data_IF_243538074236
#
_entry.id   IF_243538074236
#
_cell.length_a   1.000
_cell.length_b   1.000
_cell.length_c   1.000
_cell.angle_alpha   90.00
_cell.angle_beta   90.00
_cell.angle_gamma   90.00
#
_symmetry.space_group_name_H-M   'P 1'
#
loop_
_entity.id
_entity.type
_entity.pdbx_description
1 polymer ?
#
# COMPACT_ATOMS: atom_id res chain seq x y z
N UNK A 1 -29.75 -14.10 24.62
CA UNK A 1 -30.55 -15.33 24.38
C UNK A 1 -31.19 -15.40 26.24
N UNK A 2 -32.15 -15.70 26.14
CA UNK A 2 -33.14 -15.98 27.22
C UNK A 2 -34.30 -16.75 26.85
N UNK A 3 -33.50 -18.17 26.87
CA UNK A 3 -34.73 -18.94 26.83
C UNK A 3 -34.83 -19.00 28.07
N UNK A 4 -36.24 -19.61 28.88
CA UNK A 4 -36.13 -19.76 30.04
C UNK A 4 -37.68 -19.25 30.23
N UNK A 5 -38.90 -19.41 30.66
CA UNK A 5 -40.72 -18.94 31.03
C UNK A 5 -41.01 -18.28 30.39
N UNK A 6 -42.57 -18.92 29.86
CA UNK A 6 -43.83 -18.45 29.31
C UNK A 6 -44.47 -17.12 30.77
N UNK A 7 -43.75 -15.92 30.46
CA UNK A 7 -44.26 -15.05 31.54
C UNK A 7 -45.46 -14.37 30.64
N UNK A 8 -45.87 -14.15 30.67
CA UNK A 8 -47.26 -13.15 30.13
C UNK A 8 -46.78 -12.22 29.67
N UNK A 9 -46.60 -11.56 28.79
CA UNK A 9 -45.92 -10.21 28.57
C UNK A 9 -46.65 -9.27 29.27
N UNK A 10 -46.39 -8.32 30.02
CA UNK A 10 -47.17 -7.21 30.91
C UNK A 10 -47.59 -6.69 29.56
N UNK A 11 -48.73 -5.95 30.23
CA UNK A 11 -49.92 -5.14 29.10
C UNK A 11 -49.22 -3.83 29.16
N UNK A 12 -48.80 -3.17 28.15
CA UNK A 12 -48.08 -1.91 26.98
C UNK A 12 -49.13 -0.91 27.43
N UNK A 13 -48.93 0.31 28.00
CA UNK A 13 -49.55 1.80 27.96
C UNK A 13 -48.49 2.09 26.48
N UNK A 14 -49.40 2.79 26.08
CA UNK A 14 -49.05 4.02 25.18
C UNK A 14 -48.11 5.22 25.78
N UNK A 15 -47.23 5.73 24.97
CA UNK A 15 -46.91 7.39 25.29
C UNK A 15 -47.05 8.19 24.03
N UNK A 16 -47.07 9.67 24.34
CA UNK A 16 -47.18 10.28 23.15
C UNK A 16 -46.10 10.06 21.57
N UNK A 17 -45.12 8.83 21.90
CA UNK A 17 -44.09 9.23 21.05
C UNK A 17 -44.73 7.59 20.21
N UNK A 18 -44.73 7.85 18.81
CA UNK A 18 -44.70 6.62 18.58
C UNK A 18 -43.86 5.44 17.83
N UNK A 19 -44.54 4.38 18.58
CA UNK A 19 -43.46 3.01 19.02
C UNK A 19 -42.53 3.13 20.04
N UNK A 20 -43.11 4.19 21.16
CA UNK A 20 -42.62 4.11 22.55
C UNK A 20 -43.70 3.65 23.71
N UNK A 21 -44.02 2.56 24.26
CA UNK A 21 -44.82 2.36 25.20
C UNK A 21 -43.92 1.78 26.48
N UNK A 22 -44.81 1.47 27.44
CA UNK A 22 -44.09 1.56 28.86
C UNK A 22 -44.62 0.15 29.91
N UNK A 23 -44.54 -0.49 30.45
CA UNK A 23 -45.28 -1.07 31.95
C UNK A 23 -44.31 -0.55 32.63
N UNK A 24 -45.79 -0.95 33.97
CA UNK A 24 -44.64 -0.88 35.50
C UNK A 24 -44.18 -1.68 36.28
N UNK A 25 -43.21 -1.20 36.57
CA UNK A 25 -42.20 -2.49 37.37
C UNK A 25 -41.72 -1.81 38.78
N UNK A 26 -41.50 -2.74 39.68
CA UNK A 26 -42.20 -2.40 41.55
C UNK A 26 -40.56 -1.72 41.82
N UNK A 27 -39.90 -2.24 41.17
CA UNK A 27 -38.28 -1.59 41.66
C UNK A 27 -37.75 -0.60 40.56
N UNK A 28 -37.89 -0.31 38.78
CA UNK A 28 -37.49 0.04 37.62
C UNK A 28 -38.48 1.48 37.84
N UNK A 29 -39.66 1.53 38.24
CA UNK A 29 -40.40 2.40 38.22
C UNK A 29 -40.87 2.13 36.79
N UNK A 30 -41.50 3.12 35.81
CA UNK A 30 -41.74 2.99 33.95
C UNK A 30 -40.30 1.95 33.04
N UNK A 31 -40.73 1.04 32.44
CA UNK A 31 -39.90 0.12 31.69
C UNK A 31 -40.49 0.31 30.49
N UNK A 32 -39.28 1.26 29.77
CA UNK A 32 -39.70 2.00 28.36
C UNK A 32 -39.27 0.82 27.42
N UNK A 33 -40.16 0.12 26.60
CA UNK A 33 -40.66 -0.60 25.31
C UNK A 33 -40.16 0.35 24.29
N UNK A 34 -39.12 0.19 23.19
CA UNK A 34 -39.19 0.36 21.63
C UNK A 34 -40.13 -0.56 21.06
N UNK A 35 -41.24 -0.38 20.00
CA UNK A 35 -41.63 -1.21 19.08
C UNK A 35 -41.31 -0.03 17.68
N UNK A 36 -40.93 -1.10 16.85
CA UNK A 36 -40.87 -0.47 15.32
C UNK A 36 -40.44 -1.53 14.71
N UNK A 37 -40.76 -1.32 12.93
CA UNK A 37 -40.68 -2.71 12.08
C UNK A 37 -39.41 -1.64 10.93
N UNK A 38 -38.73 -2.86 10.90
CA UNK A 38 -38.01 -2.54 9.51
C UNK A 38 -37.51 -3.81 9.13
N UNK A 39 -37.72 -3.73 7.68
CA UNK A 39 -37.82 -4.75 6.27
C UNK A 39 -38.80 -5.81 6.64
N UNK A 40 -40.03 -5.65 7.44
CA UNK A 40 -40.81 -6.44 7.30
C UNK A 40 -40.91 -7.15 8.74
N UNK A 41 -39.32 -6.99 9.51
CA UNK A 41 -39.44 -7.82 10.78
C UNK A 41 -40.13 -6.62 11.58
N UNK A 42 -40.68 -7.09 12.81
CA UNK A 42 -40.83 -6.74 14.10
C UNK A 42 -39.69 -6.61 15.05
N UNK A 43 -39.60 -5.30 15.87
CA UNK A 43 -38.66 -5.44 16.79
C UNK A 43 -39.30 -5.18 18.22
N UNK A 44 -39.06 -5.65 19.12
CA UNK A 44 -39.66 -4.85 20.40
C UNK A 44 -38.30 -5.29 21.41
N UNK A 45 -37.66 -4.06 22.17
CA UNK A 45 -36.67 -3.67 22.86
C UNK A 45 -36.37 -3.15 24.46
N UNK A 46 -36.16 -3.21 25.02
CA UNK A 46 -36.16 -2.51 26.31
C UNK A 46 -35.16 -1.50 25.68
N UNK A 47 -35.52 0.17 26.49
CA UNK A 47 -34.64 0.61 25.94
C UNK A 47 -34.61 1.60 26.98
N UNK A 48 -34.78 1.57 28.19
CA UNK A 48 -34.43 2.17 29.83
C UNK A 48 -35.36 2.61 30.49
N UNK A 49 -35.48 2.31 31.88
CA UNK A 49 -36.02 2.42 32.88
C UNK A 49 -36.40 3.93 33.55
N UNK A 50 -37.28 3.95 34.39
CA UNK A 50 -37.40 5.32 35.06
C UNK A 50 -36.31 6.00 35.55
N UNK A 51 -36.12 4.68 36.59
CA UNK A 51 -35.17 4.78 37.72
C UNK A 51 -34.26 4.51 37.17
N UNK A 52 -33.44 4.36 36.07
CA UNK A 52 -32.07 4.25 35.56
C UNK A 52 -31.02 5.23 35.99
N UNK A 53 -29.82 5.40 35.83
CA UNK A 53 -28.82 6.02 35.72
C UNK A 53 -28.87 7.51 34.80
N UNK A 54 -29.67 7.13 33.30
CA UNK A 54 -30.10 8.45 32.42
C UNK A 54 -31.80 8.81 33.07
N UNK A 55 -32.29 8.22 34.40
CA UNK A 55 -33.58 8.84 34.20
C UNK A 55 -34.47 8.73 32.99
N UNK A 56 -34.32 7.51 32.25
CA UNK A 56 -35.06 7.76 31.11
C UNK A 56 -36.68 7.95 31.46
N UNK A 57 -36.89 8.77 30.33
CA UNK A 57 -38.24 9.07 29.79
C UNK A 57 -38.51 9.06 28.73
N UNK A 58 -40.24 9.18 28.19
CA UNK A 58 -40.76 8.55 26.89
C UNK A 58 -39.74 9.51 25.56
N UNK A 59 -39.30 10.64 26.05
CA UNK A 59 -38.72 11.34 24.61
C UNK A 59 -37.61 10.27 24.93
N UNK A 60 -36.21 10.29 26.06
CA UNK A 60 -35.23 9.75 25.83
C UNK A 60 -35.22 8.44 25.16
N UNK A 61 -36.67 7.80 25.89
CA UNK A 61 -36.87 6.33 25.27
C UNK A 61 -37.15 6.37 23.51
N UNK A 62 -37.70 7.90 22.90
CA UNK A 62 -37.98 7.64 21.15
C UNK A 62 -36.39 8.12 20.77
N UNK A 63 -35.72 8.70 21.21
CA UNK A 63 -34.61 9.17 20.71
C UNK A 63 -33.44 7.89 20.82
N UNK A 64 -33.69 6.87 21.56
CA UNK A 64 -33.25 5.69 21.57
C UNK A 64 -33.46 4.61 20.22
N UNK A 65 -34.98 4.63 20.48
CA UNK A 65 -35.67 3.86 19.23
C UNK A 65 -35.43 4.32 18.16
N UNK A 66 -35.08 5.59 17.85
CA UNK A 66 -34.68 6.11 16.31
C UNK A 66 -32.74 5.57 16.29
N UNK A 67 -32.60 6.05 17.25
CA UNK A 67 -30.93 5.24 17.32
C UNK A 67 -30.75 3.77 16.83
N UNK A 68 -31.63 2.69 17.71
CA UNK A 68 -31.72 1.61 17.40
C UNK A 68 -32.54 1.14 15.74
N UNK A 69 -33.11 1.71 15.22
CA UNK A 69 -33.95 1.81 14.11
C UNK A 69 -33.02 2.06 13.25
N UNK A 70 -32.21 3.04 13.29
CA UNK A 70 -30.85 3.50 12.05
C UNK A 70 -30.14 2.62 12.62
N UNK A 71 -29.64 2.03 13.64
CA UNK A 71 -28.11 0.74 13.60
C UNK A 71 -28.71 -0.32 12.65
N UNK A 72 -30.20 -0.54 13.26
CA UNK A 72 -30.52 -1.70 12.42
C UNK A 72 -30.94 -1.73 10.82
N UNK A 73 -30.95 -0.35 10.54
CA UNK A 73 -31.30 -0.44 8.76
C UNK A 73 -29.87 -0.43 8.25
N UNK A 74 -28.53 0.05 9.55
CA UNK A 74 -27.26 0.20 8.94
C UNK A 74 -26.53 -0.98 8.97
N UNK A 75 -26.95 -1.67 9.73
CA UNK A 75 -26.73 -3.16 10.01
C UNK A 75 -27.56 -4.21 9.10
N UNK A 76 -28.61 -4.01 8.51
CA UNK A 76 -29.60 -4.89 7.74
C UNK A 76 -28.06 -5.20 6.49
N UNK A 77 -27.75 -3.92 5.83
CA UNK A 77 -27.07 -4.57 4.95
C UNK A 77 -25.63 -5.39 5.51
N UNK A 78 -25.73 -5.26 7.04
CA UNK A 78 -24.01 -6.15 7.75
C UNK A 78 -25.34 -7.72 7.75
N UNK A 79 -26.59 -7.58 7.81
CA UNK A 79 -27.16 -8.76 8.29
C UNK A 79 -27.09 -9.92 7.33
N UNK A 80 -26.45 -9.91 6.08
CA UNK A 80 -25.65 -10.84 5.46
C UNK A 80 -24.57 -11.66 6.31
N UNK A 81 -24.32 -12.56 7.03
CA UNK A 81 -23.30 -13.24 7.71
C UNK A 81 -22.45 -13.70 6.35
N UNK A 82 -21.88 -12.29 5.93
CA UNK A 82 -21.02 -12.67 4.27
C UNK A 82 -19.66 -13.37 5.73
N UNK A 83 -18.75 -14.55 5.10
CA UNK A 83 -17.61 -14.88 5.34
C UNK A 83 -16.73 -14.04 4.55
N UNK A 84 -15.25 -13.89 5.47
CA UNK A 84 -13.83 -13.54 4.76
C UNK A 84 -13.70 -14.00 3.59
N UNK A 85 -13.75 -15.28 3.11
CA UNK A 85 -13.95 -15.87 1.69
C UNK A 85 -14.80 -15.09 0.57
N UNK A 86 -16.35 -15.02 1.41
CA UNK A 86 -16.87 -13.79 0.22
C UNK A 86 -16.86 -12.78 -0.06
N UNK A 87 -16.23 -12.01 1.35
CA UNK A 87 -15.76 -10.83 0.90
C UNK A 87 -14.71 -10.52 0.43
N UNK A 88 -13.67 -11.70 0.38
CA UNK A 88 -12.51 -11.60 -0.93
C UNK A 88 -13.00 -12.06 -2.15
N UNK A 89 -13.93 -12.79 -2.26
CA UNK A 89 -14.49 -12.78 -3.77
C UNK A 89 -14.98 -11.81 -4.17
N UNK A 90 -15.91 -10.49 -3.71
CA UNK A 90 -16.55 -9.71 -4.44
C UNK A 90 -15.36 -8.65 -4.18
N UNK A 91 -14.45 -8.41 -3.20
CA UNK A 91 -13.14 -7.40 -3.55
C UNK A 91 -12.61 -7.64 -4.92
N UNK A 92 -12.12 -9.40 -5.01
CA UNK A 92 -11.15 -9.92 -5.99
C UNK A 92 -11.97 -9.71 -7.45
N UNK A 93 -13.14 -9.91 -7.51
CA UNK A 93 -14.19 -9.86 -8.72
C UNK A 93 -13.94 -7.55 -8.92
N UNK A 94 -13.96 -7.25 -8.35
CA UNK A 94 -13.98 -5.89 -8.02
C UNK A 94 -12.49 -5.28 -8.55
N UNK A 95 -11.61 -5.64 -7.96
CA UNK A 95 -10.48 -5.36 -8.77
C UNK A 95 -10.21 -5.72 -10.33
N UNK A 96 -10.46 -6.73 -10.86
CA UNK A 96 -10.68 -7.29 -11.81
C UNK A 96 -11.46 -6.57 -13.11
N UNK A 97 -13.08 -5.99 -12.23
CA UNK A 97 -13.55 -5.42 -13.04
C UNK A 97 -13.23 -4.07 -12.99
N UNK A 98 -12.83 -3.35 -12.73
CA UNK A 98 -12.60 -2.31 -12.18
C UNK A 98 -10.74 -1.89 -12.96
N UNK A 99 -10.14 -2.69 -13.27
CA UNK A 99 -8.61 -3.01 -13.34
C UNK A 99 -8.23 -1.93 -12.60
N UNK A 100 -8.50 -1.35 -11.78
CA UNK A 100 -7.96 -0.18 -10.71
C UNK A 100 -6.73 -1.01 -10.21
N UNK A 101 -5.46 -1.91 -10.56
CA UNK A 101 -4.67 -2.47 -9.66
C UNK A 101 -4.14 -2.77 -11.04
N UNK A 102 -2.36 -3.18 -10.93
CA UNK A 102 -1.88 -3.49 -12.06
C UNK A 102 -1.58 -4.90 -12.10
N UNK A 103 -1.34 -5.86 -12.95
CA UNK A 103 -1.35 -7.25 -13.35
C UNK A 103 -0.80 -7.87 -11.94
N UNK A 104 0.51 -7.85 -11.93
CA UNK A 104 1.38 -7.93 -10.87
C UNK A 104 0.60 -7.89 -9.24
N UNK A 105 0.54 -6.49 -9.08
CA UNK A 105 -0.38 -6.32 -7.00
C UNK A 105 -1.44 -7.31 -7.31
N UNK A 106 -2.31 -7.23 -8.53
CA UNK A 106 -3.45 -8.43 -8.29
C UNK A 106 -2.66 -10.10 -8.19
N UNK A 107 -1.96 -10.32 -8.92
CA UNK A 107 -1.26 -11.74 -8.29
C UNK A 107 -0.79 -11.70 -7.02
N UNK A 108 -0.37 -10.73 -6.33
CA UNK A 108 -0.01 -10.68 -5.22
C UNK A 108 -0.34 -10.81 -4.14
N UNK A 109 -1.51 -10.13 -4.41
CA UNK A 109 -3.04 -9.69 -3.51
C UNK A 109 -3.24 -11.43 -3.09
N UNK A 110 -3.78 -12.28 -4.49
CA UNK A 110 -3.92 -13.65 -5.11
C UNK A 110 -2.97 -14.19 -4.43
N UNK A 111 -1.37 -14.31 -4.22
CA UNK A 111 -0.88 -15.13 -3.79
C UNK A 111 -0.48 -14.79 -1.95
N UNK A 112 -0.90 -13.76 -1.39
CA UNK A 112 -0.90 -13.47 0.22
C UNK A 112 -2.74 -14.24 0.40
N UNK A 113 -3.55 -14.31 -0.17
CA UNK A 113 -4.80 -14.43 0.04
C UNK A 113 -4.24 -16.05 0.76
N UNK A 114 -4.04 -16.60 -0.50
CA UNK A 114 -3.86 -17.79 -0.41
C UNK A 114 -2.87 -18.68 0.12
N UNK A 115 -1.83 -17.96 0.51
CA UNK A 115 -0.64 -18.50 1.75
C UNK A 115 -0.67 -17.77 3.07
N UNK A 116 -1.59 -17.09 3.33
CA UNK A 116 -1.68 -16.33 4.56
C UNK A 116 -2.84 -16.13 5.09
N UNK A 117 -4.24 -15.58 4.60
CA UNK A 117 -5.48 -15.68 4.51
C UNK A 117 -6.24 -16.37 4.78
N UNK A 118 -6.21 -17.51 3.76
CA UNK A 118 -7.60 -18.72 3.63
C UNK A 118 -7.65 -19.32 4.92
N UNK A 119 -6.64 -19.74 5.27
CA UNK A 119 -6.59 -20.65 6.43
C UNK A 119 -7.20 -20.22 7.82
N UNK A 120 -6.59 -19.47 7.93
CA UNK A 120 -7.01 -18.22 9.17
C UNK A 120 -8.35 -17.68 9.10
N UNK A 121 -8.90 -17.30 8.20
CA UNK A 121 -10.31 -15.94 7.92
C UNK A 121 -11.22 -16.75 7.27
N UNK A 122 -10.97 -17.52 6.55
CA UNK A 122 -12.16 -17.50 5.30
C UNK A 122 -13.38 -18.10 5.89
N UNK A 123 -13.64 -18.87 6.58
CA UNK A 123 -14.83 -19.46 7.75
C UNK A 123 -15.06 -18.40 8.58
N UNK A 124 -14.32 -17.18 8.88
CA UNK A 124 -15.28 -16.51 9.90
C UNK A 124 -16.24 -15.64 9.08
N UNK A 125 -17.01 -15.29 10.01
CA UNK A 125 -18.18 -13.85 10.25
C UNK A 125 -17.28 -12.58 10.06
N UNK A 126 -17.18 -11.65 8.97
CA UNK A 126 -16.46 -10.61 8.50
C UNK A 126 -16.72 -9.67 10.10
N UNK A 127 -17.85 -9.89 10.26
CA UNK A 127 -18.16 -9.12 11.43
C UNK A 127 -17.56 -9.69 13.39
N UNK A 128 -17.17 -10.63 13.16
CA UNK A 128 -16.61 -11.15 13.90
C UNK A 128 -15.18 -11.74 13.89
N UNK A 129 -14.59 -11.20 12.94
CA UNK A 129 -13.08 -10.79 13.12
C UNK A 129 -12.40 -9.69 14.07
N UNK A 130 -12.09 -10.10 15.58
CA UNK A 130 -12.30 -8.66 16.27
C UNK A 130 -10.56 -8.19 16.11
N UNK A 131 -9.93 -7.12 16.89
CA UNK A 131 -8.73 -7.10 16.91
C UNK A 131 -7.60 -7.83 17.20
N UNK A 132 -7.96 -8.20 18.12
CA UNK A 132 -7.05 -9.31 18.90
C UNK A 132 -6.64 -10.78 17.88
N UNK A 133 -7.63 -10.81 17.15
CA UNK A 133 -7.50 -12.32 16.47
C UNK A 133 -6.32 -12.32 15.06
N UNK A 134 -6.36 -10.10 14.51
CA UNK A 134 -5.39 -10.18 13.63
C UNK A 134 -4.40 -9.91 14.44
N UNK A 135 -4.29 -9.12 15.61
CA UNK A 135 -2.98 -9.26 16.49
C UNK A 135 -2.42 -10.17 16.40
N UNK A 136 -3.02 -11.50 16.84
CA UNK A 136 -2.49 -12.72 17.07
C UNK A 136 -2.06 -13.66 15.89
N UNK A 137 -2.58 -13.62 14.55
CA UNK A 137 -2.32 -13.29 13.59
C UNK A 137 -0.84 -13.25 12.94
N UNK A 138 -1.15 -11.44 13.10
CA UNK A 138 0.35 -10.91 13.05
C UNK A 138 1.60 -10.97 13.43
N UNK A 139 1.54 -11.39 15.11
CA UNK A 139 2.34 -11.89 15.62
C UNK A 139 2.84 -13.26 16.13
N UNK A 140 2.08 -14.05 15.66
CA UNK A 140 2.54 -15.41 14.77
C UNK A 140 3.46 -15.26 13.62
N UNK A 141 2.99 -14.86 12.95
CA UNK A 141 3.87 -14.47 11.77
C UNK A 141 5.05 -13.96 11.64
N UNK A 142 5.47 -12.94 12.83
CA UNK A 142 6.69 -12.59 12.70
C UNK A 142 7.41 -13.51 13.62
N UNK A 143 7.46 -14.61 14.15
CA UNK A 143 7.66 -15.71 14.19
C UNK A 143 8.93 -16.32 13.26
N UNK A 144 8.13 -15.81 12.13
CA UNK A 144 9.04 -16.74 10.66
C UNK A 144 9.20 -15.70 9.55
N UNK A 145 8.59 -14.77 9.68
CA UNK A 145 8.49 -13.51 8.57
C UNK A 145 9.04 -12.06 9.19
N UNK A 146 9.46 -11.89 8.37
CA UNK A 146 10.32 -10.33 8.66
C UNK A 146 9.39 -9.30 8.76
N UNK A 147 9.16 -7.71 10.06
CA UNK A 147 8.67 -7.42 9.94
C UNK A 147 7.93 -6.72 9.04
N UNK A 148 8.77 -5.93 8.34
CA UNK A 148 8.29 -5.78 6.43
C UNK A 148 7.42 -6.24 5.94
N UNK A 149 7.36 -7.72 6.09
CA UNK A 149 6.59 -8.73 5.71
C UNK A 149 5.06 -8.53 5.76
N UNK A 150 5.61 -8.52 7.33
CA UNK A 150 4.20 -8.77 8.14
C UNK A 150 3.49 -6.94 7.96
N UNK A 151 3.97 -6.16 8.02
CA UNK A 151 3.40 -4.85 7.94
C UNK A 151 2.71 -4.82 6.15
N UNK A 152 3.41 -5.34 5.47
CA UNK A 152 2.65 -5.28 3.85
C UNK A 152 1.36 -6.43 4.04
N UNK A 153 1.51 -7.53 4.79
CA UNK A 153 0.48 -8.35 4.66
C UNK A 153 -0.94 -7.57 5.66
N UNK A 154 -0.48 -7.22 6.43
CA UNK A 154 -1.48 -6.06 7.16
C UNK A 154 -2.33 -4.64 6.21
N UNK A 155 -1.28 -4.07 5.64
CA UNK A 155 -1.73 -3.57 4.92
C UNK A 155 -2.51 -3.73 3.69
N UNK A 156 -2.44 -5.23 3.41
CA UNK A 156 -3.21 -5.96 1.99
C UNK A 156 -4.82 -6.43 2.63
N UNK A 157 -4.25 -6.92 4.03
CA UNK A 157 -5.89 -7.12 4.47
C UNK A 157 -6.64 -5.86 5.11
N UNK A 158 -5.81 -4.88 5.92
CA UNK A 158 -6.40 -3.33 5.31
C UNK A 158 -7.30 -3.02 4.41
N UNK A 159 -6.90 -3.23 2.88
CA UNK A 159 -7.32 -3.09 1.82
C UNK A 159 -8.95 -3.60 1.45
N UNK A 160 -8.81 -5.09 1.93
CA UNK A 160 -9.77 -6.01 1.63
C UNK A 160 -11.04 -5.58 3.02
N UNK A 161 -10.81 -4.89 4.31
CA UNK A 161 -11.44 -4.36 5.49
C UNK A 161 -11.65 -3.13 4.83
N UNK A 162 -11.17 -2.07 4.42
CA UNK A 162 -11.65 -0.47 3.31
C UNK A 162 -12.56 -0.97 2.84
N UNK A 163 -12.66 -2.04 1.55
CA UNK A 163 -13.42 -2.17 0.91
C UNK A 163 -14.67 -2.61 1.72
N UNK A 164 -15.23 -3.54 1.96
CA UNK A 164 -16.04 -3.92 3.13
C UNK A 164 -17.20 -2.26 3.54
N UNK A 165 -16.26 -1.62 4.35
CA UNK A 165 -16.60 -0.50 4.89
C UNK A 165 -16.98 0.33 3.99
N UNK A 166 -16.15 0.94 3.18
CA UNK A 166 -16.74 1.77 1.63
C UNK A 166 -18.31 0.81 1.48
N UNK A 167 -18.47 0.05 1.11
CA UNK A 167 -19.87 -0.47 0.73
C UNK A 167 -20.55 -1.19 1.86
N UNK A 168 -20.52 -0.75 2.97
CA UNK A 168 -21.30 -0.98 4.18
C UNK A 168 -21.31 -2.13 4.53
N UNK A 169 -20.90 -3.26 4.58
CA UNK A 169 -20.76 -4.46 4.73
C UNK A 169 -20.14 -4.36 6.33
N UNK A 170 -19.26 -4.12 6.79
CA UNK A 170 -19.41 -3.38 8.35
C UNK A 170 -18.37 -1.92 8.31
N UNK A 171 -19.35 -1.31 9.78
CA UNK A 171 -18.98 -0.26 10.38
C UNK A 171 -17.40 0.45 9.93
N UNK A 172 -16.30 -0.66 10.66
CA UNK A 172 -15.34 -0.14 10.67
C UNK A 172 -14.23 -1.56 10.49
N UNK A 173 -12.86 -0.77 10.06
CA UNK A 173 -11.71 -1.74 9.51
C UNK A 173 -10.90 -2.16 10.71
N UNK A 174 -10.99 -3.54 11.19
CA UNK A 174 -10.57 -3.35 12.24
C UNK A 174 -8.91 -3.86 12.75
N UNK A 175 -8.32 -3.54 11.33
CA UNK A 175 -7.10 -3.90 10.75
C UNK A 175 -6.74 -2.26 11.33
N UNK A 176 -7.30 -1.50 11.44
CA UNK A 176 -6.67 -0.07 11.77
C UNK A 176 -6.28 -0.23 13.23
N UNK A 177 -6.52 -0.73 14.16
CA UNK A 177 -6.47 -1.20 16.06
C UNK A 177 -5.41 -2.09 15.85
N UNK A 178 -4.45 -2.21 15.20
CA UNK A 178 -3.85 -3.76 15.65
C UNK A 178 -2.36 -2.89 15.16
N UNK A 179 -1.42 -3.02 16.09
CA UNK A 179 -0.14 -2.68 16.30
C UNK A 179 0.61 -3.45 15.33
N UNK A 180 1.20 -2.04 14.68
CA UNK A 180 2.03 -2.66 13.70
C UNK A 180 3.60 -3.17 14.17
N UNK A 181 4.25 -3.75 12.94
CA UNK A 181 5.33 -3.98 13.57
C UNK A 181 6.79 -2.67 13.68
N UNK A 182 7.10 -2.49 14.36
CA UNK A 182 8.34 -1.33 14.63
C UNK A 182 9.43 -2.04 13.80
N UNK A 183 10.03 -1.51 12.34
CA UNK A 183 11.11 -1.96 12.41
C UNK A 183 11.88 -0.98 11.53
N UNK A 184 13.13 -0.76 11.34
CA UNK A 184 13.98 -0.17 10.60
C UNK A 184 14.20 -0.70 9.44
N UNK A 185 13.65 0.11 7.94
CA UNK A 185 14.17 -0.52 6.67
C UNK A 185 14.91 0.70 5.85
N UNK A 186 15.87 1.55 6.66
CA UNK A 186 16.56 2.19 6.08
C UNK A 186 17.86 0.84 5.85
N UNK A 187 18.50 1.26 4.65
CA UNK A 187 19.62 0.70 4.12
C UNK A 187 20.64 1.62 3.74
N UNK A 188 22.12 1.68 4.74
CA UNK A 188 23.01 2.57 3.32
C UNK A 188 23.45 1.79 2.29
N UNK A 189 23.70 2.90 1.47
CA UNK A 189 24.53 2.79 -0.08
C UNK A 189 25.81 1.57 0.20
N UNK A 190 25.82 0.51 0.03
CA UNK A 190 27.11 -0.20 0.46
C UNK A 190 28.43 0.31 -0.12
N UNK A 191 28.66 1.12 -0.81
CA UNK A 191 29.52 0.91 -1.75
C UNK A 191 30.50 2.43 -1.66
N UNK A 192 31.94 2.31 -1.68
CA UNK A 192 32.94 3.42 -1.61
C UNK A 192 32.90 4.09 -2.55
N UNK A 193 33.31 5.40 -3.02
CA UNK A 193 33.64 6.11 -4.14
C UNK A 193 34.27 5.33 -5.06
N UNK A 194 35.14 5.02 -5.03
CA UNK A 194 35.90 4.09 -5.75
C UNK A 194 35.35 2.59 -5.93
N UNK A 195 35.13 1.83 -4.84
CA UNK A 195 34.07 0.74 -5.79
C UNK A 195 33.17 1.01 -6.57
N UNK A 196 32.57 2.35 -6.38
CA UNK A 196 30.66 2.93 -7.18
C UNK A 196 31.79 3.30 -8.63
N UNK A 197 33.16 3.80 -8.89
CA UNK A 197 33.55 4.64 -10.09
C UNK A 197 34.34 3.18 -10.42
N UNK A 198 34.43 1.87 -10.10
CA UNK A 198 34.84 0.51 -10.08
C UNK A 198 33.49 -0.11 -11.01
N UNK A 199 32.39 -0.02 -10.45
CA UNK A 199 31.28 -0.63 -11.19
C UNK A 199 30.97 -0.17 -11.94
N UNK A 200 31.08 1.00 -12.34
CA UNK A 200 30.91 1.88 -13.37
C UNK A 200 31.27 1.37 -14.76
N UNK A 201 32.61 1.69 -14.44
CA UNK A 201 34.01 1.55 -15.44
C UNK A 201 33.33 -0.37 -15.60
N UNK A 202 32.83 -1.09 -15.19
CA UNK A 202 32.65 -2.59 -15.37
C UNK A 202 31.45 -2.30 -16.01
N UNK A 203 30.19 -1.45 -16.08
CA UNK A 203 29.15 -2.04 -16.94
C UNK A 203 28.88 -1.56 -17.61
N UNK A 204 30.25 -0.60 -18.35
CA UNK A 204 30.11 0.49 -19.38
C UNK A 204 31.16 -0.77 -20.63
N UNK A 205 32.43 -1.17 -19.93
CA UNK A 205 33.07 -2.32 -20.54
C UNK A 205 32.59 -3.65 -20.36
N UNK A 206 31.16 -3.89 -20.09
CA UNK A 206 30.77 -5.22 -20.26
C UNK A 206 30.80 -5.82 -21.44
N UNK A 207 31.08 -6.96 -21.51
CA UNK A 207 31.92 -8.16 -22.51
C UNK A 207 30.57 -8.11 -23.35
N UNK A 208 29.71 -8.59 -22.83
CA UNK A 208 27.71 -8.61 -23.71
C UNK A 208 27.12 -7.35 -23.81
N UNK A 209 27.32 -7.35 -25.07
CA UNK A 209 26.86 -6.11 -25.53
C UNK A 209 25.04 -5.53 -24.74
N UNK A 210 24.31 -6.69 -25.11
CA UNK A 210 23.12 -6.50 -24.99
C UNK A 210 22.92 -5.91 -23.20
N UNK A 211 23.35 -6.57 -22.34
CA UNK A 211 23.23 -6.34 -21.09
C UNK A 211 24.39 -5.11 -20.87
N UNK A 212 25.42 -4.86 -21.72
CA UNK A 212 25.45 -3.46 -20.89
C UNK A 212 25.58 -2.50 -21.32
N UNK A 213 24.16 -2.32 -22.27
CA UNK A 213 23.46 -1.33 -22.85
C UNK A 213 22.40 -1.35 -22.05
N UNK A 214 22.23 -2.46 -21.46
CA UNK A 214 20.57 -1.98 -20.36
C UNK A 214 21.47 -1.52 -19.30
N UNK A 215 22.39 -2.22 -18.68
CA UNK A 215 22.86 -1.62 -17.36
C UNK A 215 23.67 -0.09 -17.97
N UNK A 216 23.51 0.36 -18.79
CA UNK A 216 23.99 1.50 -19.05
C UNK A 216 22.90 2.63 -18.85
N UNK A 217 21.60 1.93 -19.45
CA UNK A 217 20.62 2.85 -19.02
C UNK A 217 19.95 2.84 -17.67
N UNK A 218 20.27 1.87 -16.50
CA UNK A 218 19.98 1.74 -15.53
C UNK A 218 21.35 2.94 -14.93
N UNK A 219 22.60 2.70 -15.00
CA UNK A 219 23.25 3.97 -14.16
C UNK A 219 23.08 5.55 -15.01
N UNK A 220 21.61 5.34 -15.83
CA UNK A 220 20.91 6.99 -15.93
C UNK A 220 19.92 7.66 -14.82
N UNK A 221 20.18 6.23 -13.83
CA UNK A 221 18.75 6.66 -12.91
C UNK A 221 17.37 6.13 -12.94
N UNK A 222 17.12 5.25 -14.16
CA UNK A 222 16.20 4.79 -14.78
C UNK A 222 15.66 3.53 -13.58
N UNK A 223 14.58 3.05 -13.43
CA UNK A 223 14.24 1.82 -12.70
C UNK A 223 14.06 0.89 -13.98
N UNK A 224 13.99 -0.61 -13.62
CA UNK A 224 14.41 -1.93 -14.26
C UNK A 224 13.23 -1.93 -15.40
N UNK A 225 11.77 -1.87 -14.60
CA UNK A 225 11.26 -2.12 -15.80
C UNK A 225 11.05 -1.01 -17.07
N UNK A 226 11.17 0.11 -16.39
CA UNK A 226 11.34 1.29 -17.38
C UNK A 226 11.89 1.33 -18.86
N UNK A 227 13.39 0.82 -18.08
CA UNK A 227 14.31 0.17 -19.29
C UNK A 227 13.94 -0.84 -20.00
N UNK A 228 13.84 -1.98 -19.61
CA UNK A 228 13.16 -3.28 -20.07
C UNK A 228 12.07 -2.91 -21.07
N UNK A 229 11.70 -2.33 -20.73
CA UNK A 229 9.92 -1.93 -21.43
C UNK A 229 10.21 -0.66 -22.12
N UNK A 230 10.93 -0.03 -22.66
CA UNK A 230 11.01 0.91 -23.30
C UNK A 230 10.83 0.21 -25.19
N UNK A 231 10.14 1.10 -25.84
CA UNK A 231 10.16 0.58 -27.20
C UNK A 231 10.55 1.65 -28.03
N UNK A 232 10.21 1.72 -29.46
CA UNK A 232 11.12 2.69 -30.19
C UNK A 232 10.05 3.69 -30.67
N UNK A 233 8.59 3.75 -30.55
CA UNK A 233 7.79 4.68 -30.45
C UNK A 233 8.12 5.62 -28.96
N UNK A 234 8.56 5.19 -28.04
CA UNK A 234 8.95 6.22 -27.08
C UNK A 234 10.30 7.34 -27.52
N UNK A 235 10.82 6.91 -28.46
CA UNK A 235 11.88 7.51 -28.75
C UNK A 235 12.31 8.19 -29.65
N UNK A 236 12.67 9.98 -29.65
CA UNK A 236 12.86 10.62 -30.38
C UNK A 236 14.48 11.02 -30.56
N UNK A 237 14.81 10.16 -31.48
CA UNK A 237 16.61 10.56 -31.63
C UNK A 237 16.94 12.05 -32.20
N UNK A 238 15.85 12.66 -32.92
CA UNK A 238 16.09 14.06 -33.86
C UNK A 238 16.07 14.52 -32.55
N UNK A 239 14.93 14.36 -31.58
CA UNK A 239 15.07 15.96 -30.25
C UNK A 239 15.87 15.27 -29.62
N UNK A 240 16.45 14.51 -29.39
CA UNK A 240 17.07 13.54 -28.37
C UNK A 240 16.86 13.25 -27.26
N UNK A 241 15.21 13.02 -26.95
CA UNK A 241 14.46 12.92 -25.90
C UNK A 241 13.99 11.12 -25.87
N UNK A 242 13.55 10.73 -24.66
CA UNK A 242 12.92 9.43 -24.76
C UNK A 242 11.72 9.23 -23.64
N UNK A 243 10.68 9.09 -23.74
CA UNK A 243 9.31 9.30 -22.98
C UNK A 243 8.84 8.32 -22.18
N UNK A 244 8.38 8.20 -21.00
CA UNK A 244 8.16 6.59 -20.33
C UNK A 244 6.65 7.06 -19.49
N UNK A 245 5.30 6.30 -20.64
CA UNK A 245 4.59 6.42 -20.24
C UNK A 245 4.13 6.06 -19.18
N UNK A 246 2.91 6.63 -18.28
CA UNK A 246 2.21 6.44 -17.42
C UNK A 246 1.88 5.04 -17.11
N UNK A 247 1.68 4.26 -17.80
CA UNK A 247 1.45 2.72 -17.90
C UNK A 247 2.94 2.07 -17.20
N UNK A 248 3.62 2.36 -17.70
CA UNK A 248 4.87 1.83 -17.32
C UNK A 248 5.67 2.48 -16.14
N UNK A 249 5.59 3.60 -15.86
CA UNK A 249 5.85 4.37 -14.89
C UNK A 249 5.22 3.95 -13.46
N UNK A 250 5.76 3.96 -12.54
CA UNK A 250 5.02 3.23 -10.99
C UNK A 250 4.70 4.94 -10.39
N UNK A 251 5.48 5.92 -11.19
CA UNK A 251 4.79 7.13 -10.25
C UNK A 251 3.42 7.70 -11.18
N UNK A 252 2.69 6.61 -11.96
CA UNK A 252 1.77 6.66 -12.33
C UNK A 252 1.30 8.02 -13.26
N UNK A 253 2.50 8.68 -13.90
CA UNK A 253 2.57 10.11 -14.64
C UNK A 253 3.73 9.69 -15.93
N UNK A 254 3.46 10.29 -17.00
CA UNK A 254 4.31 10.83 -18.23
C UNK A 254 5.59 11.01 -17.95
N UNK A 255 6.92 10.51 -17.89
CA UNK A 255 7.91 11.13 -17.97
C UNK A 255 9.00 11.00 -18.97
N UNK A 256 9.80 12.48 -19.38
CA UNK A 256 10.39 12.59 -20.83
C UNK A 256 11.70 13.28 -20.04
N UNK A 257 12.63 12.15 -20.48
CA UNK A 257 14.29 12.34 -20.29
C UNK A 257 14.95 12.55 -21.86
N UNK A 258 15.83 13.24 -21.45
CA UNK A 258 17.33 13.63 -22.28
C UNK A 258 17.96 12.53 -22.89
N UNK A 259 18.11 12.17 -23.50
CA UNK A 259 19.46 11.16 -24.58
C UNK A 259 20.63 11.67 -24.32
N UNK A 260 21.51 11.25 -23.44
CA UNK A 260 23.05 11.54 -23.70
C UNK A 260 23.83 10.91 -24.31
N UNK A 261 24.95 11.68 -24.79
CA UNK A 261 25.67 10.87 -25.86
C UNK A 261 25.65 9.69 -26.06
N UNK A 262 26.16 9.09 -24.97
CA UNK A 262 26.43 7.90 -24.90
C UNK A 262 25.00 7.00 -25.02
N UNK A 263 23.70 7.17 -24.54
CA UNK A 263 22.85 6.50 -24.63
C UNK A 263 22.20 7.03 -26.58
N UNK A 264 22.90 7.97 -26.86
CA UNK A 264 21.96 8.20 -28.34
C UNK A 264 23.35 7.11 -29.01
N UNK A 265 24.63 7.01 -28.61
CA UNK A 265 25.29 6.14 -29.43
C UNK A 265 24.90 4.65 -29.49
N UNK A 266 24.80 4.37 -28.31
CA UNK A 266 23.48 2.99 -28.04
C UNK A 266 23.06 2.71 -28.96
N UNK A 267 21.63 3.59 -28.86
CA UNK A 267 20.44 3.68 -29.70
C UNK A 267 20.58 3.99 -31.76
N UNK A 268 21.71 4.79 -31.70
CA UNK A 268 22.23 4.62 -33.13
C UNK A 268 22.69 3.42 -33.56
N UNK A 269 23.43 2.57 -33.16
CA UNK A 269 23.90 1.39 -33.35
C UNK A 269 23.12 0.37 -33.22
N UNK A 270 21.75 0.22 -32.82
CA UNK A 270 20.42 -0.69 -32.98
C UNK A 270 20.57 -1.10 -34.33
N UNK A 271 20.56 -1.95 -34.90
CA UNK A 271 19.99 -2.56 -36.71
C UNK A 271 18.23 -2.40 -36.38
N UNK A 272 17.51 -2.95 -35.63
CA UNK A 272 16.89 -2.54 -35.99
C UNK A 272 15.55 -1.90 -34.71
N UNK A 273 15.25 -0.97 -35.20
CA UNK A 273 14.52 0.23 -34.76
C UNK A 273 12.97 0.11 -34.59
N UNK A 274 12.59 -1.14 -34.34
CA UNK A 274 11.35 -1.57 -33.80
C UNK A 274 10.64 -2.11 -32.57
N UNK A 275 9.76 -2.26 -32.70
CA UNK A 275 9.17 -2.83 -30.94
C UNK A 275 10.11 -2.62 -29.46
N UNK A 276 10.63 -3.79 -28.51
CA UNK A 276 11.28 -3.28 -27.90
C UNK A 276 12.77 -2.80 -28.41
N UNK A 277 13.53 -2.14 -27.37
CA UNK A 277 14.71 -1.43 -27.92
C UNK A 277 15.56 -3.01 -27.66
N UNK A 278 15.71 -3.40 -26.12
CA UNK A 278 16.43 -4.55 -25.46
C UNK A 278 15.48 -5.94 -25.27
N UNK A 279 15.71 -6.42 -27.04
CA UNK A 279 14.96 -7.66 -27.08
C UNK A 279 16.21 -8.54 -27.08
N UNK A 280 15.60 -10.13 -26.04
CA UNK A 280 16.14 -10.96 -26.29
C UNK A 280 16.10 -11.56 -27.43
N UNK A 281 17.73 -12.06 -27.27
CA UNK A 281 18.40 -12.89 -28.83
C UNK A 281 17.35 -14.16 -29.30
N UNK A 282 17.13 -14.71 -27.56
CA UNK A 282 15.87 -16.06 -28.26
C UNK A 282 13.97 -15.93 -27.97
N UNK A 283 13.65 -15.28 -27.70
CA UNK A 283 12.12 -14.78 -27.72
C UNK A 283 11.85 -13.57 -28.47
N UNK A 284 12.78 -12.54 -29.26
CA UNK A 284 12.77 -11.58 -29.61
C UNK A 284 11.76 -10.23 -28.61
N UNK A 285 11.23 -11.04 -27.32
CA UNK A 285 10.84 -9.84 -26.71
C UNK A 285 10.93 -9.80 -25.60
N UNK A 286 10.91 -8.52 -24.95
CA UNK A 286 11.80 -7.90 -23.74
C UNK A 286 12.60 -8.67 -22.92
N UNK A 287 13.61 -8.31 -22.55
CA UNK A 287 14.67 -9.06 -21.59
C UNK A 287 13.90 -9.12 -20.22
N UNK A 288 14.02 -10.13 -19.74
CA UNK A 288 12.85 -10.48 -18.59
C UNK A 288 13.65 -10.88 -17.19
N UNK A 289 15.31 -11.05 -17.63
CA UNK A 289 15.96 -11.65 -16.33
C UNK A 289 17.31 -10.92 -16.58
N UNK A 290 18.02 -10.12 -15.61
CA UNK A 290 18.93 -9.74 -15.81
C UNK A 290 19.87 -10.31 -14.57
N UNK A 291 19.46 -10.93 -14.07
CA UNK A 291 20.22 -11.55 -12.43
C UNK A 291 21.80 -13.11 -12.34
N UNK A 292 21.63 -13.34 -14.12
CA UNK A 292 23.07 -13.86 -14.16
C UNK A 292 24.01 -12.42 -14.79
N UNK A 293 23.30 -11.86 -15.41
CA UNK A 293 24.37 -10.61 -15.69
C UNK A 293 24.83 -9.71 -14.95
N UNK A 294 24.51 -9.42 -13.89
CA UNK A 294 24.39 -8.42 -12.87
C UNK A 294 25.56 -9.04 -11.93
N UNK A 295 25.09 -10.75 -11.69
CA UNK A 295 26.07 -11.35 -10.61
C UNK A 295 27.89 -11.12 -11.36
N UNK A 296 27.78 -11.45 -12.60
CA UNK A 296 28.63 -11.27 -13.66
C UNK A 296 29.30 -10.22 -13.60
N UNK A 297 28.56 -8.89 -13.47
CA UNK A 297 29.05 -7.77 -13.44
C UNK A 297 29.92 -7.56 -11.63
N UNK A 298 29.15 -7.73 -11.08
CA UNK A 298 29.92 -7.81 -9.65
C UNK A 298 31.22 -8.08 -9.11
N UNK A 299 31.19 -9.48 -9.91
CA UNK A 299 32.09 -10.64 -9.67
C UNK A 299 33.40 -10.13 -10.22
N UNK A 300 32.95 -9.45 -11.94
CA UNK A 300 34.19 -8.62 -12.94
C UNK A 300 34.85 -7.47 -12.29
N UNK A 301 33.87 -7.04 -10.97
CA UNK A 301 33.79 -5.31 -10.58
C UNK A 301 34.13 -5.44 -9.41
N UNK A 302 34.86 -6.81 -8.54
CA UNK A 302 35.11 -6.91 -7.81
C UNK A 302 34.31 -6.70 -6.41
N UNK A 303 33.06 -6.75 -6.26
CA UNK A 303 32.25 -6.47 -5.47
C UNK A 303 31.66 -7.20 -5.15
N UNK A 304 32.03 -7.55 -3.65
CA UNK A 304 31.48 -8.86 -2.52
C UNK A 304 30.10 -8.57 -2.11
N UNK A 305 29.98 -7.12 -2.04
CA UNK A 305 28.67 -6.22 -1.17
C UNK A 305 27.40 -7.19 -1.73
N UNK A 306 26.34 -7.17 -0.74
CA UNK A 306 25.25 -7.78 -0.98
C UNK A 306 24.60 -6.46 -2.15
N UNK A 307 24.48 -6.26 -3.31
CA UNK A 307 24.09 -5.60 -4.49
C UNK A 307 23.05 -5.58 -5.42
N UNK A 308 21.70 -5.29 -4.97
CA UNK A 308 20.66 -5.56 -6.02
C UNK A 308 21.17 -4.71 -7.34
N UNK A 309 20.18 -5.17 -8.35
CA UNK A 309 20.18 -4.02 -9.83
C UNK A 309 19.13 -3.12 -9.17
N UNK A 310 18.57 -2.32 -8.48
CA UNK A 310 17.95 -1.09 -8.39
C UNK A 310 18.70 -0.37 -7.37
N UNK A 311 20.17 -1.12 -6.41
CA UNK A 311 21.01 -0.05 -6.22
C UNK A 311 21.89 0.84 -7.02
N UNK A 312 21.75 0.80 -8.14
CA UNK A 312 23.00 1.39 -9.44
C UNK A 312 21.72 2.63 -9.26
N UNK A 313 20.37 2.72 -9.44
CA UNK A 313 19.53 4.09 -9.08
C UNK A 313 19.65 4.69 -8.11
N UNK A 314 20.03 4.27 -6.70
CA UNK A 314 20.22 4.44 -5.41
C UNK A 314 22.05 5.41 -5.51
N UNK A 315 22.74 4.21 -6.14
CA UNK A 315 23.99 4.91 -6.47
C UNK A 315 24.26 6.61 -7.34
N UNK A 316 23.43 6.22 -8.43
CA UNK A 316 23.41 7.79 -8.76
C UNK A 316 22.98 8.57 -7.65
N UNK A 317 21.99 8.49 -7.11
CA UNK A 317 20.98 9.52 -6.04
C UNK A 317 22.17 9.69 -4.98
N UNK A 318 23.21 9.13 -4.94
CA UNK A 318 23.79 8.96 -3.87
C UNK A 318 24.82 10.34 -4.24
N UNK A 319 25.53 9.53 -5.47
CA UNK A 319 26.67 10.39 -6.25
C UNK A 319 26.16 12.14 -6.51
N UNK A 320 24.69 12.07 -6.94
CA UNK A 320 24.47 12.94 -7.49
C UNK A 320 23.73 14.13 -6.26
N UNK A 321 24.03 13.54 -5.05
CA UNK A 321 23.21 14.67 -4.03
C UNK A 321 24.78 15.05 -2.61
N UNK A 322 25.71 14.39 -2.90
CA UNK A 322 26.77 14.26 -2.42
C UNK A 322 28.08 14.40 -2.48
N UNK A 323 28.37 13.70 -4.37
CA UNK A 323 29.41 14.14 -4.57
C UNK A 323 29.47 15.47 -5.87
N UNK A 324 28.36 16.23 -5.62
CA UNK A 324 27.94 16.93 -6.74
C UNK A 324 26.82 18.01 -6.20
N UNK A 325 27.55 19.21 -6.82
CA UNK A 325 26.58 20.43 -6.30
C UNK A 325 24.85 20.23 -6.47
N UNK A 326 24.34 19.18 -6.72
CA UNK A 326 22.96 19.11 -7.24
C UNK A 326 22.15 19.49 -5.97
N UNK A 327 20.70 20.34 -6.44
CA UNK A 327 20.01 20.25 -5.24
C UNK A 327 19.59 18.88 -5.18
N UNK A 328 18.11 18.63 -3.72
CA UNK A 328 17.30 17.75 -3.93
C UNK A 328 16.09 17.40 -5.11
N UNK A 329 16.08 18.52 -5.43
CA UNK A 329 15.04 18.75 -6.75
C UNK A 329 15.81 18.17 -8.17
N UNK A 330 16.52 18.79 -8.42
CA UNK A 330 17.62 18.28 -9.22
C UNK A 330 17.82 16.78 -9.77
N UNK A 331 17.83 15.72 -7.52
CA UNK A 331 18.34 14.83 -8.09
C UNK A 331 16.78 14.32 -7.98
N UNK A 332 16.17 14.61 -7.59
CA UNK A 332 14.53 13.96 -7.63
C UNK A 332 14.16 13.92 -9.06
N UNK A 333 14.79 15.17 -10.26
CA UNK A 333 13.87 15.45 -11.66
C UNK A 333 15.14 14.11 -12.27
N UNK A 334 16.30 14.12 -11.97
CA UNK A 334 17.68 12.97 -12.54
C UNK A 334 16.45 11.56 -12.12
N UNK A 335 16.09 11.53 -11.22
CA UNK A 335 15.91 9.92 -10.87
C UNK A 335 14.10 9.86 -11.09
N UNK A 336 14.12 11.31 -11.60
CA UNK A 336 11.71 10.76 -11.86
C UNK A 336 11.16 10.50 -10.85
N UNK A 337 11.63 11.37 -9.46
CA UNK A 337 10.75 11.36 -8.21
C UNK A 337 9.68 12.52 -8.26
N UNK A 338 8.08 11.67 -7.50
CA UNK A 338 6.99 12.23 -8.21
C UNK A 338 7.21 13.39 -6.89
N UNK A 339 8.30 13.22 -6.03
CA UNK A 339 8.31 15.04 -4.87
C UNK A 339 9.81 13.95 -4.45
N UNK A 340 10.54 15.29 -3.48
CA UNK A 340 11.80 14.95 -3.09
C UNK A 340 11.36 14.21 -2.08
N UNK A 341 10.38 13.93 -1.36
CA UNK A 341 10.66 12.66 -0.02
C UNK A 341 11.40 11.85 -0.47
N UNK A 342 10.98 10.56 -1.67
CA UNK A 342 12.02 9.67 -1.77
C UNK A 342 13.92 9.72 -1.67
N UNK A 343 13.90 11.33 -2.30
CA UNK A 343 15.50 11.57 -3.05
C UNK A 343 16.08 11.89 -1.08
N UNK A 344 15.29 12.42 -0.23
CA UNK A 344 15.51 12.77 1.22
C UNK A 344 16.65 11.48 1.83
N UNK A 345 16.65 10.38 1.38
CA UNK A 345 17.26 9.01 1.82
C UNK A 345 18.68 8.91 1.68
N UNK A 346 19.00 10.31 0.62
CA UNK A 346 20.16 9.98 0.09
C UNK A 346 21.13 11.60 0.78
N UNK A 347 20.36 12.31 1.27
CA UNK A 347 21.18 13.12 2.32
C UNK A 347 21.23 12.48 3.68
N UNK A 348 22.70 12.60 3.11
CA UNK A 348 23.65 12.77 4.45
C UNK A 348 23.34 14.11 5.41
N UNK A 349 23.16 14.27 5.79
CA UNK A 349 23.51 15.32 7.06
C UNK A 349 24.77 15.74 7.08
N UNK A 350 25.86 15.96 6.51
CA UNK A 350 27.29 15.76 7.11
C UNK A 350 27.18 16.96 7.92
N UNK A 351 27.53 16.28 9.40
CA UNK A 351 28.15 17.80 10.11
C UNK A 351 28.65 18.59 9.83
N UNK A 352 29.76 18.21 9.03
CA UNK A 352 30.45 19.11 8.17
C UNK A 352 30.08 20.07 7.35
N UNK A 353 29.16 19.81 6.46
CA UNK A 353 28.48 20.56 5.65
C UNK A 353 27.39 21.65 6.58
N UNK A 354 26.76 20.95 7.84
CA UNK A 354 25.87 21.94 8.30
C UNK A 354 26.83 22.63 9.23
N UNK A 355 28.24 22.68 9.42
CA UNK A 355 28.86 23.27 10.05
C UNK A 355 29.97 24.60 9.46
N UNK A 356 29.87 23.96 8.26
CA UNK A 356 30.33 24.96 6.89
C UNK A 356 29.52 26.39 6.85
N UNK A 357 27.96 25.80 6.66
CA UNK A 357 27.03 26.75 6.30
C UNK A 357 26.56 27.42 7.56
N UNK A 358 27.19 27.10 8.59
CA UNK A 358 26.51 28.27 10.08
C UNK A 358 27.87 29.15 9.83
N UNK A 359 29.32 28.52 9.37
CA UNK A 359 29.70 29.48 9.46
C UNK A 359 30.35 30.27 8.21
N UNK A 360 29.09 30.45 7.47
CA UNK A 360 29.09 31.60 6.05
C UNK A 360 28.27 32.18 6.60
N UNK A 361 26.84 31.78 7.45
CA UNK A 361 26.05 33.03 7.84
C UNK A 361 26.70 33.86 9.25
N UNK A 362 27.74 33.37 9.61
CA UNK A 362 28.23 33.96 10.47
C UNK A 362 29.31 35.04 9.98
N UNK A 363 29.94 35.16 8.32
CA UNK A 363 30.58 35.35 7.85
C UNK A 363 29.45 36.89 7.42
N UNK A 364 28.20 36.79 6.81
CA UNK A 364 27.14 37.32 6.69
C UNK A 364 27.19 38.69 7.73
N UNK A 365 26.82 38.16 9.00
CA UNK A 365 26.46 38.74 10.10
C UNK A 365 27.80 39.40 11.12
N UNK A 366 28.52 39.37 9.98
CA UNK A 366 29.49 40.87 10.96
C UNK A 366 29.59 41.33 9.65
#
# INVERSE_FOLDING_TARGET
>A
YFKGKNMSLPKLTKTNYSGVSYYKDSSKGKVFVAIFEVNKKRYRKIVGYENDEFKTNAKIAYLKKEELKNDILNNNYASKNITFKQLWELYFTHLEDSKSVAKRTYETKKSYYNAHFKNVFDNLAINNIQVFQIQNFANNLLKTKSPKTVDNLLADLSSIFKFAVKNKLITSNPVRQVDKPKYDNSRDFPLTLEESKRLCKTIINFQEPLYREIFTFLLHGRRKEEVLSLTWDMIDLEKRVYQIGFEINKAKRNMSYEISDRLYEILLNKDEKKGYVFKSNVTGEKVKNLRWAWKRILEVANIDKPMRIHDLRHLIGEISLNETDNSMEVVSAILGHSSTRPTRRYAKVQQKVASAGLKKVFEVLK
#
